data_IF_886320052717
#
_entry.id   IF_886320052717
#
_cell.length_a   1.000
_cell.length_b   1.000
_cell.length_c   1.000
_cell.angle_alpha   90.00
_cell.angle_beta   90.00
_cell.angle_gamma   90.00
#
_symmetry.space_group_name_H-M   'P 1'
#
loop_
_entity.id
_entity.type
_entity.pdbx_description
1 polymer ?
#
# COMPACT_ATOMS: atom_id res chain seq x y z
N UNK A 1 14.99 32.88 11.61
CA UNK A 1 15.45 31.80 10.89
C UNK A 1 15.52 30.05 10.99
N UNK A 2 14.51 29.25 11.31
CA UNK A 2 14.46 27.93 12.07
C UNK A 2 13.46 27.20 11.70
N UNK A 3 12.73 27.09 10.49
CA UNK A 3 11.95 26.47 10.44
C UNK A 3 11.93 24.91 9.50
N UNK A 4 12.69 25.16 8.30
CA UNK A 4 13.03 24.38 7.23
C UNK A 4 14.04 23.15 7.72
N UNK A 5 14.80 23.24 8.66
CA UNK A 5 15.61 22.15 9.11
C UNK A 5 14.64 20.95 9.93
N UNK A 6 13.75 21.12 10.17
CA UNK A 6 12.97 19.77 10.99
C UNK A 6 12.34 18.85 9.96
N UNK A 7 11.66 19.40 8.74
CA UNK A 7 10.86 18.89 7.91
C UNK A 7 11.09 17.36 6.98
N UNK A 8 12.84 17.14 6.86
CA UNK A 8 13.83 16.15 6.48
C UNK A 8 14.19 15.17 6.89
N UNK A 9 13.88 15.52 8.69
CA UNK A 9 14.13 14.77 9.44
C UNK A 9 12.73 13.26 9.44
N UNK A 10 11.93 14.14 9.67
CA UNK A 10 10.27 13.14 10.10
C UNK A 10 10.19 12.45 8.68
N UNK A 11 10.25 13.00 7.43
CA UNK A 11 9.90 12.49 6.18
C UNK A 11 11.09 11.03 6.19
N UNK A 12 12.46 11.46 6.53
CA UNK A 12 12.86 10.09 6.65
C UNK A 12 12.69 9.10 7.84
N UNK A 13 12.48 9.49 8.53
CA UNK A 13 12.01 8.04 9.71
C UNK A 13 10.71 8.17 9.14
N UNK A 14 9.50 8.47 9.07
CA UNK A 14 8.16 7.80 8.45
C UNK A 14 8.51 6.77 6.94
N UNK A 15 9.70 7.18 6.36
CA UNK A 15 10.07 5.96 5.51
C UNK A 15 10.73 4.86 5.85
N UNK A 16 11.45 5.04 6.74
CA UNK A 16 12.26 4.34 7.64
C UNK A 16 11.66 3.26 8.54
N UNK A 17 10.42 3.68 8.80
CA UNK A 17 9.56 2.86 9.72
C UNK A 17 8.48 2.07 8.85
N UNK A 18 8.06 2.45 7.30
CA UNK A 18 7.34 2.02 6.77
C UNK A 18 8.66 0.31 6.38
N UNK A 19 9.91 0.79 6.29
CA UNK A 19 10.92 -0.39 5.73
C UNK A 19 10.70 -1.15 6.84
N UNK A 20 10.74 -0.84 7.99
CA UNK A 20 10.66 -1.92 9.28
C UNK A 20 9.79 -2.61 9.53
N UNK A 21 8.18 -2.38 9.02
CA UNK A 21 7.12 -3.00 9.04
C UNK A 21 7.23 -4.31 8.36
N UNK A 22 6.29 -5.63 8.90
CA UNK A 22 6.16 -7.00 8.22
C UNK A 22 5.91 -6.48 6.76
N UNK A 23 6.25 -7.19 5.97
CA UNK A 23 6.09 -6.93 4.21
C UNK A 23 4.93 -6.64 3.97
N UNK A 24 4.20 -7.82 4.63
CA UNK A 24 2.38 -7.93 4.97
C UNK A 24 1.55 -6.69 5.24
N UNK A 25 1.88 -5.92 6.36
CA UNK A 25 1.68 -4.82 6.60
C UNK A 25 1.86 -3.50 5.65
N UNK A 26 3.25 -3.62 5.59
CA UNK A 26 3.42 -2.31 4.26
C UNK A 26 2.78 -2.61 3.33
N UNK A 27 2.58 -3.46 2.62
CA UNK A 27 1.35 -4.23 1.68
C UNK A 27 -0.36 -3.51 1.61
N UNK A 28 -0.43 -3.94 3.16
CA UNK A 28 -1.95 -4.01 3.47
C UNK A 28 -2.44 -2.03 3.86
N UNK A 29 -1.07 -1.53 4.07
CA UNK A 29 -1.45 -0.08 4.39
C UNK A 29 -0.73 0.96 3.15
N UNK A 30 -0.43 0.25 2.28
CA UNK A 30 -0.40 1.07 0.94
C UNK A 30 -1.71 0.76 0.42
N UNK A 31 -2.16 0.00 -0.26
CA UNK A 31 -3.23 -0.14 -0.68
C UNK A 31 -4.37 0.50 0.22
N UNK A 32 -4.75 0.37 1.34
CA UNK A 32 -5.84 1.21 2.40
C UNK A 32 -5.44 3.01 2.30
N UNK A 33 -4.28 2.66 1.80
CA UNK A 33 -3.98 4.47 1.80
C UNK A 33 -4.27 4.95 1.02
N UNK A 34 -4.32 4.39 -0.37
CA UNK A 34 -4.51 4.42 -2.21
C UNK A 34 -6.16 4.43 -1.77
N UNK A 35 -6.89 4.06 -1.48
CA UNK A 35 -8.62 3.77 -1.36
C UNK A 35 -8.76 4.72 -0.38
N UNK A 36 -8.34 5.43 0.60
CA UNK A 36 -9.12 6.22 1.83
C UNK A 36 -8.54 7.81 1.10
N UNK A 37 -7.41 7.74 0.46
CA UNK A 37 -7.50 9.48 -0.03
C UNK A 37 -7.74 9.49 -1.45
N UNK A 38 -8.84 8.60 -1.82
CA UNK A 38 -9.31 8.58 -3.11
C UNK A 38 -8.16 8.36 -4.72
N UNK A 39 -7.21 8.27 -4.24
CA UNK A 39 -6.43 7.41 -5.33
C UNK A 39 -7.30 6.59 -6.31
N UNK A 40 -7.97 5.32 -5.64
CA UNK A 40 -8.59 4.34 -6.35
C UNK A 40 -10.35 4.61 -5.47
N UNK A 41 -10.50 4.90 -6.04
CA UNK A 41 -12.36 5.21 -6.35
C UNK A 41 -13.06 4.10 -6.64
N UNK A 42 -14.09 3.96 -5.87
CA UNK A 42 -15.24 2.82 -5.52
C UNK A 42 -15.39 2.57 -6.93
N UNK A 43 -15.66 1.21 -7.42
CA UNK A 43 -15.66 0.88 -9.24
C UNK A 43 -14.20 1.02 -9.76
N UNK A 44 -13.25 1.66 -9.60
CA UNK A 44 -12.04 1.99 -10.37
C UNK A 44 -11.34 0.37 -9.77
N UNK A 45 -10.62 -0.04 -11.12
CA UNK A 45 -9.51 -1.14 -11.19
C UNK A 45 -7.71 -0.95 -10.45
N UNK A 46 -7.89 -1.44 -9.29
CA UNK A 46 -6.42 -1.26 -8.65
C UNK A 46 -5.38 -2.06 -9.74
N UNK A 47 -4.00 -1.41 -9.91
CA UNK A 47 -2.99 -2.18 -9.97
C UNK A 47 -3.12 -3.29 -10.12
N UNK A 48 -2.41 -4.70 -11.39
CA UNK A 48 -2.75 -6.03 -11.02
C UNK A 48 -1.52 -6.26 -9.90
N UNK A 49 -1.71 -7.71 -9.54
CA UNK A 49 -1.06 -8.12 -8.40
C UNK A 49 0.97 -7.99 -9.06
N UNK A 50 0.92 -8.41 -10.26
CA UNK A 50 1.99 -8.16 -10.55
C UNK A 50 2.70 -6.80 -10.87
N UNK A 51 2.33 -6.09 -10.71
CA UNK A 51 2.44 -4.32 -10.66
C UNK A 51 2.42 -4.09 -9.26
N UNK A 52 1.60 -4.21 -8.89
CA UNK A 52 1.71 -4.34 -7.23
C UNK A 52 3.26 -4.81 -6.65
N UNK A 53 3.41 -6.34 -6.73
CA UNK A 53 5.01 -6.44 -6.24
C UNK A 53 5.78 -5.49 -7.41
N UNK A 54 5.71 -5.02 -8.90
CA UNK A 54 6.68 -4.14 -8.97
C UNK A 54 6.98 -2.91 -8.52
N UNK A 55 5.62 -2.26 -7.89
CA UNK A 55 5.57 -0.62 -7.21
C UNK A 55 5.97 -1.10 -5.71
N UNK A 56 5.91 -1.85 -5.04
CA UNK A 56 5.75 -2.06 -3.61
C UNK A 56 7.43 -2.98 -3.01
N UNK A 57 7.79 -3.86 -4.28
CA UNK A 57 8.65 -4.74 -3.93
C UNK A 57 8.54 -5.82 -2.86
N UNK A 58 7.06 -5.80 -2.98
CA UNK A 58 7.06 -6.77 -1.48
C UNK A 58 6.46 -8.24 -2.54
N UNK A 59 7.14 -9.21 -2.07
CA UNK A 59 6.84 -10.66 -2.95
C UNK A 59 5.40 -11.12 -3.04
N UNK A 60 5.49 -11.66 -4.23
CA UNK A 60 3.95 -12.41 -5.19
C UNK A 60 3.44 -12.74 -4.04
N UNK A 61 3.78 -13.92 -2.95
CA UNK A 61 2.78 -14.56 -1.95
C UNK A 61 1.98 -13.58 -1.20
N UNK A 62 2.67 -12.58 -0.56
CA UNK A 62 2.14 -11.82 0.17
C UNK A 62 1.18 -10.68 -0.38
N UNK A 63 1.85 -10.06 -1.37
CA UNK A 63 0.32 -9.63 -1.94
C UNK A 63 -0.47 -10.35 -2.12
N UNK A 64 -0.73 -11.12 -2.72
CA UNK A 64 -1.67 -11.99 -3.24
C UNK A 64 -2.54 -12.34 -1.77
N UNK A 65 -1.67 -12.47 -0.65
CA UNK A 65 -2.17 -12.45 0.45
C UNK A 65 -3.58 -11.79 1.30
N UNK A 66 -2.66 -10.34 1.01
CA UNK A 66 -3.34 -9.17 1.38
C UNK A 66 -4.68 -8.58 0.43
N UNK A 67 -4.28 -9.18 -0.57
CA UNK A 67 -5.79 -8.94 -1.89
C UNK A 67 -6.68 -9.72 -1.88
N UNK A 68 -6.40 -11.00 -1.10
CA UNK A 68 -7.16 -12.20 -0.82
C UNK A 68 -8.06 -11.97 0.95
N UNK A 69 -7.24 -11.09 1.35
CA UNK A 69 -8.05 -10.84 2.40
C UNK A 69 -8.92 -9.84 2.71
N UNK A 70 -8.18 -8.92 1.77
CA UNK A 70 -9.18 -7.29 1.75
C UNK A 70 -10.21 -7.93 0.64
N UNK A 71 -10.34 -8.65 0.08
CA UNK A 71 -11.55 -9.12 -0.91
C UNK A 71 -12.42 -10.11 -0.11
N UNK A 72 -11.37 -11.01 0.77
CA UNK A 72 -12.89 -11.58 1.93
C UNK A 72 -13.53 -10.08 2.89
N UNK A 73 -12.97 -9.26 3.47
CA UNK A 73 -13.49 -8.22 4.31
C UNK A 73 -14.22 -7.27 2.78
N UNK A 74 -14.67 -7.26 1.92
CA UNK A 74 -15.21 -6.64 1.09
C UNK A 74 -14.93 -5.20 1.16
N UNK A 75 -13.51 -4.91 1.11
CA UNK A 75 -12.62 -3.44 0.73
C UNK A 75 -12.50 -4.00 -1.21
N UNK A 76 -12.06 -4.92 -1.33
CA UNK A 76 -11.60 -4.92 -2.52
C UNK A 76 -12.88 -6.01 -3.49
N UNK A 77 -13.60 -6.02 -4.54
CA UNK A 77 -13.86 -7.11 -5.72
C UNK A 77 -12.88 -7.43 -6.86
N UNK A 78 -12.63 -8.84 -6.38
CA UNK A 78 -12.22 -9.69 -7.41
C UNK A 78 -12.58 -10.36 -8.63
N UNK A 79 -12.64 -9.17 -9.66
CA UNK A 79 -13.16 -10.05 -11.17
C UNK A 79 -12.65 -11.03 -11.88
N UNK A 80 -12.68 -11.79 -12.40
CA UNK A 80 -11.95 -12.84 -13.12
C UNK A 80 -12.83 -12.53 -14.54
N UNK A 81 -12.52 -12.28 -15.51
CA UNK A 81 -12.43 -11.61 -17.18
C UNK A 81 -12.07 -13.08 -17.69
#
# INVERSE_FOLDING_TARGET
MTEAARAGGEAKRLKLQRKLAPAYEQIKRYVIERIADGTWKPGDAIPSETELVKESGVARMTVSRVLRELSARHVLTRRYF
#
